data_IF_425343192200
#
_entry.id   IF_425343192200
#
_cell.length_a   1.000
_cell.length_b   1.000
_cell.length_c   1.000
_cell.angle_alpha   90.00
_cell.angle_beta   90.00
_cell.angle_gamma   90.00
#
_symmetry.space_group_name_H-M   'P 1'
#
loop_
_entity.id
_entity.type
_entity.pdbx_description
1 polymer ?
#
# COMPACT_ATOMS: atom_id res chain seq x y z
N UNK A 1 1.93 6.26 14.08
CA UNK A 1 3.22 5.64 12.96
C UNK A 1 2.37 4.60 11.82
N UNK A 2 0.98 4.79 11.89
CA UNK A 2 0.01 4.47 10.63
C UNK A 2 -1.15 5.79 10.54
N UNK A 3 -1.18 6.50 11.05
CA UNK A 3 -1.86 7.76 11.16
C UNK A 3 -1.39 8.76 10.16
N UNK A 4 0.04 8.54 10.17
CA UNK A 4 1.25 9.73 9.38
C UNK A 4 0.84 9.14 8.12
N UNK A 5 0.63 7.85 7.85
CA UNK A 5 0.53 7.49 6.13
C UNK A 5 -0.83 8.06 5.51
N UNK A 6 -2.22 7.61 6.52
CA UNK A 6 -3.74 7.20 5.70
C UNK A 6 -3.52 8.83 5.17
N UNK A 7 -2.70 10.15 6.45
CA UNK A 7 -2.53 11.39 5.87
C UNK A 7 -1.83 11.85 4.76
N UNK A 8 -0.39 11.06 4.65
CA UNK A 8 0.25 11.07 3.74
C UNK A 8 -0.42 11.36 1.94
N UNK A 9 -1.16 9.88 2.45
CA UNK A 9 -1.66 9.30 0.96
C UNK A 9 -2.58 9.70 0.62
N UNK A 10 -3.51 10.49 1.69
CA UNK A 10 -4.51 11.80 1.06
C UNK A 10 -3.79 12.64 0.21
N UNK A 11 -2.97 13.21 0.97
CA UNK A 11 -2.26 14.53 0.39
C UNK A 11 -1.80 14.38 -1.11
N UNK A 12 -0.74 12.75 -0.75
CA UNK A 12 -0.35 12.75 -2.35
C UNK A 12 -1.49 12.34 -3.21
N UNK A 13 -2.19 11.85 -3.09
CA UNK A 13 -3.32 11.70 -4.29
C UNK A 13 -3.90 13.01 -4.38
N UNK A 14 -4.47 14.08 -3.34
CA UNK A 14 -4.81 15.69 -3.89
C UNK A 14 -3.80 16.12 -5.00
N UNK A 15 -2.44 16.29 -4.19
CA UNK A 15 -1.67 16.77 -5.18
C UNK A 15 -0.91 16.32 -6.57
N UNK A 16 -1.22 15.19 -6.75
CA UNK A 16 -0.95 14.49 -8.19
C UNK A 16 -2.52 14.63 -9.17
N UNK A 17 -3.95 15.02 -8.69
CA UNK A 17 -5.16 15.94 -9.03
C UNK A 17 -5.27 17.04 -9.10
N UNK A 18 -4.91 18.13 -8.76
CA UNK A 18 -4.37 19.45 -8.53
C UNK A 18 -6.02 19.75 -7.64
N UNK A 19 -6.11 18.90 -6.79
CA UNK A 19 -7.00 18.81 -5.99
C UNK A 19 -7.25 19.53 -4.69
N UNK A 20 -7.85 20.66 -4.26
CA UNK A 20 -7.65 21.37 -2.95
C UNK A 20 -8.82 20.35 -1.45
N UNK A 21 -8.14 20.47 -0.65
CA UNK A 21 -8.85 19.58 0.47
C UNK A 21 -10.33 19.82 0.48
N UNK A 22 -10.86 21.51 -0.16
CA UNK A 22 -11.81 21.97 0.43
C UNK A 22 -12.71 21.21 -1.27
N UNK A 23 -12.05 20.69 -2.10
CA UNK A 23 -12.99 19.74 -3.42
C UNK A 23 -13.24 18.79 -3.32
N UNK A 24 -12.00 18.34 -2.39
CA UNK A 24 -12.26 16.87 -1.10
C UNK A 24 -13.89 16.46 -0.47
N UNK A 25 -13.65 18.00 -0.04
CA UNK A 25 -15.30 18.06 1.22
C UNK A 25 -16.31 18.20 0.26
N UNK A 26 -16.23 18.73 -0.64
CA UNK A 26 -17.50 18.59 -1.69
C UNK A 26 -17.96 17.09 -2.63
N UNK A 27 -16.72 16.60 -2.51
CA UNK A 27 -16.93 15.14 -3.48
C UNK A 27 -17.30 13.97 -2.14
N UNK A 28 -16.94 14.18 -1.04
CA UNK A 28 -16.91 13.58 0.09
C UNK A 28 -18.41 13.38 0.46
N UNK A 29 -18.88 12.15 0.69
CA UNK A 29 -20.37 11.84 1.25
C UNK A 29 -20.43 11.86 2.64
N UNK A 30 -18.96 12.62 3.63
CA UNK A 30 -18.79 13.10 4.44
C UNK A 30 -18.69 14.28 5.16
N UNK A 31 -18.50 14.41 6.71
CA UNK A 31 -18.87 15.47 7.25
C UNK A 31 -17.46 16.26 6.45
N UNK A 32 -17.21 17.59 6.56
CA UNK A 32 -15.98 18.52 6.52
C UNK A 32 -15.20 18.22 7.45
N UNK A 33 -15.63 18.49 9.04
CA UNK A 33 -14.52 18.13 10.19
C UNK A 33 -13.55 16.55 9.77
N UNK A 34 -14.72 15.44 8.98
CA UNK A 34 -14.04 14.16 8.93
C UNK A 34 -12.68 14.59 8.10
N UNK A 35 -13.18 15.05 6.88
CA UNK A 35 -12.24 15.14 5.86
C UNK A 35 -10.97 16.02 6.77
N UNK A 36 -11.50 16.90 7.15
CA UNK A 36 -9.98 17.54 7.36
C UNK A 36 -9.04 17.20 8.61
N UNK A 37 -10.16 16.08 9.71
CA UNK A 37 -9.38 15.78 10.51
C UNK A 37 -8.27 14.33 10.04
N UNK A 38 -9.19 14.04 8.82
CA UNK A 38 -8.57 12.79 7.78
C UNK A 38 -7.25 13.35 7.47
N UNK A 39 -7.17 14.13 6.86
CA UNK A 39 -6.11 15.31 5.90
C UNK A 39 -5.09 15.77 6.82
N UNK A 40 -5.35 15.64 8.05
CA UNK A 40 -4.20 16.94 9.29
C UNK A 40 -3.48 15.87 9.94
N UNK A 41 -4.44 14.71 10.18
CA UNK A 41 -3.77 13.45 10.90
C UNK A 41 -3.71 13.55 12.13
N UNK A 42 -4.18 14.74 12.28
CA UNK A 42 -4.36 15.08 13.80
C UNK A 42 -4.73 13.89 14.79
N UNK A 43 -6.30 13.12 14.54
CA UNK A 43 -6.82 12.48 14.95
C UNK A 43 -7.37 11.49 14.35
N UNK A 44 -7.71 10.38 14.99
CA UNK A 44 -8.31 8.70 14.62
C UNK A 44 -9.40 9.15 13.46
N UNK A 45 -9.15 8.50 12.46
CA UNK A 45 -9.73 8.19 11.30
C UNK A 45 -10.70 7.01 11.55
N UNK A 46 -12.10 7.33 11.47
CA UNK A 46 -12.68 5.86 11.29
C UNK A 46 -12.44 5.57 9.71
N UNK A 47 -12.84 4.01 10.13
CA UNK A 47 -12.57 3.25 8.60
C UNK A 47 -14.17 3.43 7.83
N UNK A 48 -15.03 3.88 8.43
CA UNK A 48 -16.08 4.47 7.22
C UNK A 48 -15.88 6.13 6.43
N UNK A 49 -15.00 6.86 7.64
CA UNK A 49 -14.57 8.11 6.78
C UNK A 49 -13.47 7.82 5.51
N UNK A 50 -12.56 6.72 5.87
CA UNK A 50 -11.29 6.31 4.98
C UNK A 50 -12.10 6.26 3.37
N UNK A 51 -13.03 4.75 3.51
CA UNK A 51 -14.68 4.81 2.36
C UNK A 51 -14.96 5.43 2.17
N UNK A 52 -15.41 6.46 2.47
CA UNK A 52 -16.14 7.56 1.91
C UNK A 52 -15.02 8.59 1.15
N UNK A 53 -14.01 8.71 1.87
CA UNK A 53 -12.66 9.42 1.07
C UNK A 53 -12.05 8.50 -0.09
N UNK A 54 -12.07 6.88 -0.25
CA UNK A 54 -11.61 6.75 -1.49
C UNK A 54 -12.88 6.50 -2.20
N UNK A 55 -13.98 6.30 -2.46
CA UNK A 55 -15.17 6.75 -3.22
C UNK A 55 -15.00 8.12 -3.84
N UNK A 56 -15.26 8.72 -3.07
CA UNK A 56 -14.94 10.55 -3.33
C UNK A 56 -13.73 10.75 -4.31
N UNK A 57 -12.72 9.69 -4.46
CA UNK A 57 -11.17 9.94 -4.97
C UNK A 57 -11.23 8.74 -6.37
N UNK A 58 -12.60 8.08 -6.31
CA UNK A 58 -12.83 6.88 -7.06
C UNK A 58 -11.78 6.36 -6.97
N UNK A 59 -10.84 5.75 -6.08
CA UNK A 59 -10.06 4.15 -5.81
C UNK A 59 -10.33 3.86 -4.96
N UNK A 60 -10.22 2.21 -4.96
CA UNK A 60 -10.21 1.05 -3.93
C UNK A 60 -9.49 1.23 -2.92
N UNK A 61 -9.74 0.74 -1.56
CA UNK A 61 -8.94 1.02 -0.22
C UNK A 61 -7.71 0.17 -0.81
N UNK A 62 -7.85 -1.25 -1.18
CA UNK A 62 -6.65 -1.66 -1.74
C UNK A 62 -5.95 -0.57 -2.47
N UNK A 63 -6.33 -0.38 -3.77
CA UNK A 63 -5.54 0.77 -4.41
C UNK A 63 -5.24 2.12 -3.38
N UNK A 64 -5.65 2.59 -2.69
CA UNK A 64 -5.41 3.83 -1.55
C UNK A 64 -3.50 3.22 -0.78
N UNK A 65 -4.06 1.72 0.01
CA UNK A 65 -3.10 1.37 0.39
C UNK A 65 -1.80 0.31 -0.52
N UNK A 66 -1.73 0.07 -1.84
CA UNK A 66 -0.71 -0.34 -2.63
C UNK A 66 0.38 0.69 -3.13
N UNK A 67 -0.31 1.81 -2.99
CA UNK A 67 1.38 3.03 -3.14
C UNK A 67 2.73 3.08 -2.50
N UNK A 68 2.76 2.20 -1.60
CA UNK A 68 3.77 1.57 -0.66
C UNK A 68 4.68 0.58 -1.70
N UNK A 69 5.33 0.82 -2.47
CA UNK A 69 6.74 -0.07 -2.67
C UNK A 69 7.53 -0.73 -2.34
N UNK A 70 7.32 -1.22 -0.48
CA UNK A 70 6.84 -2.01 0.21
C UNK A 70 5.97 -2.32 0.78
N UNK A 71 4.38 -2.46 0.29
CA UNK A 71 3.66 -3.28 -0.06
C UNK A 71 4.10 -4.39 -0.89
N UNK A 72 4.00 -5.16 -1.37
CA UNK A 72 4.26 -6.41 -2.07
C UNK A 72 3.35 -7.05 -2.05
N UNK A 73 2.25 -6.97 -2.45
CA UNK A 73 1.34 -7.45 -2.08
C UNK A 73 1.60 -8.89 -3.49
N UNK A 74 1.04 -10.42 -2.68
CA UNK A 74 1.48 -11.59 -3.33
C UNK A 74 0.59 -11.75 -4.83
N UNK A 75 0.83 -11.01 -5.94
CA UNK A 75 0.48 -11.01 -6.87
C UNK A 75 -0.01 -12.61 -7.88
N UNK A 76 0.94 -13.09 -7.65
CA UNK A 76 0.89 -15.07 -8.40
C UNK A 76 0.76 -16.12 -7.31
N UNK A 77 0.27 -17.04 -8.01
CA UNK A 77 0.08 -18.05 -7.16
C UNK A 77 1.05 -18.58 -6.97
N UNK A 78 2.30 -18.83 -7.57
CA UNK A 78 3.78 -18.61 -7.65
C UNK A 78 4.15 -18.16 -6.27
N UNK A 79 3.87 -16.94 -5.58
CA UNK A 79 4.62 -15.95 -5.12
C UNK A 79 3.62 -16.95 -3.70
N UNK A 80 2.47 -16.85 -3.86
CA UNK A 80 1.79 -17.71 -2.68
C UNK A 80 2.36 -18.83 -1.91
N UNK A 81 2.35 -19.98 -3.00
CA UNK A 81 3.13 -21.10 -3.17
C UNK A 81 4.69 -21.13 -1.94
N UNK A 82 5.40 -20.04 -2.63
CA UNK A 82 6.66 -19.90 -2.11
C UNK A 82 6.50 -19.51 -0.73
N UNK A 83 6.11 -18.45 -0.05
CA UNK A 83 5.37 -17.77 1.17
C UNK A 83 4.46 -19.16 2.32
N UNK A 84 4.06 -19.54 1.73
CA UNK A 84 3.57 -21.13 1.80
C UNK A 84 4.79 -21.90 2.60
N UNK A 85 5.41 -22.53 1.30
CA UNK A 85 6.70 -23.04 1.87
C UNK A 85 7.69 -22.27 2.80
N UNK A 86 7.72 -21.64 2.70
CA UNK A 86 8.93 -20.50 3.40
C UNK A 86 8.43 -21.02 4.71
N UNK A 87 7.01 -20.43 5.11
CA UNK A 87 6.72 -20.17 6.62
C UNK A 87 6.62 -21.63 7.41
N UNK A 88 5.90 -22.44 6.62
CA UNK A 88 6.16 -24.18 7.19
C UNK A 88 7.94 -24.33 7.67
N UNK A 89 8.92 -24.13 6.90
CA UNK A 89 9.93 -24.59 6.91
C UNK A 89 11.18 -24.00 8.44
N UNK A 90 11.59 -25.08 8.94
CA UNK A 90 12.85 -24.94 9.83
C UNK A 90 14.14 -23.79 9.16
N UNK A 91 14.70 -23.33 10.08
CA UNK A 91 15.61 -22.42 10.02
C UNK A 91 16.80 -22.73 8.86
N UNK A 92 17.36 -23.61 9.21
CA UNK A 92 18.26 -24.07 8.00
C UNK A 92 17.41 -24.25 6.69
N UNK A 93 16.44 -24.63 6.57
CA UNK A 93 15.89 -24.73 5.23
C UNK A 93 15.45 -23.33 4.55
N UNK A 94 15.58 -22.65 5.78
CA UNK A 94 14.37 -21.30 5.22
C UNK A 94 16.31 -20.80 4.67
N UNK A 95 16.96 -20.57 5.13
CA UNK A 95 18.40 -20.19 4.96
C UNK A 95 18.97 -20.61 3.44
N UNK A 96 18.87 -22.12 3.23
CA UNK A 96 19.30 -22.91 2.01
C UNK A 96 18.29 -22.21 0.56
N UNK A 97 16.82 -22.14 1.37
CA UNK A 97 15.74 -21.69 0.12
C UNK A 97 16.36 -20.28 -0.71
N UNK A 98 16.90 -19.35 0.65
CA UNK A 98 17.04 -17.88 0.57
C UNK A 98 18.29 -17.86 -0.18
N UNK A 99 19.22 -18.66 0.02
CA UNK A 99 20.32 -18.69 -1.33
C UNK A 99 20.37 -19.09 -2.46
N UNK A 100 19.56 -20.03 -2.44
CA UNK A 100 18.97 -20.58 -4.02
C UNK A 100 18.25 -19.41 -4.83
N UNK A 101 17.58 -18.82 -4.07
CA UNK A 101 16.43 -17.71 -5.01
C UNK A 101 17.31 -16.70 -4.98
N UNK A 102 18.06 -16.31 -4.33
CA UNK A 102 19.03 -15.22 -4.84
C UNK A 102 19.91 -15.53 -5.80
N UNK A 103 20.43 -16.46 -5.46
CA UNK A 103 21.29 -17.16 -6.89
C UNK A 103 20.92 -16.91 -7.93
N UNK A 104 19.37 -17.64 -8.03
CA UNK A 104 18.74 -17.53 -9.67
C UNK A 104 18.38 -16.17 -9.94
N UNK A 105 17.98 -15.20 -8.96
CA UNK A 105 18.10 -14.14 -9.64
C UNK A 105 19.30 -13.26 -9.97
N UNK A 106 20.23 -12.91 -9.42
CA UNK A 106 21.57 -12.75 -9.63
C UNK A 106 21.77 -12.88 -10.95
N UNK A 107 21.91 -14.60 -11.53
CA UNK A 107 22.01 -15.23 -12.70
C UNK A 107 20.80 -14.23 -13.97
N UNK A 108 19.64 -13.78 -13.20
CA UNK A 108 19.04 -13.47 -14.68
C UNK A 108 19.58 -12.01 -14.60
N UNK A 109 19.50 -11.51 -13.79
CA UNK A 109 19.76 -9.88 -13.78
C UNK A 109 21.59 -9.65 -14.24
N UNK A 110 22.23 -10.25 -14.47
CA UNK A 110 23.52 -10.59 -15.25
C UNK A 110 23.28 -10.87 -16.77
N UNK A 111 22.22 -11.54 -17.29
CA UNK A 111 21.90 -11.70 -18.68
C UNK A 111 21.07 -10.57 -18.90
N UNK A 112 20.51 -10.03 -18.03
CA UNK A 112 19.46 -8.66 -18.74
C UNK A 112 20.47 -7.35 -18.79
N UNK A 113 21.90 -7.30 -18.42
CA UNK A 113 22.74 -6.25 -18.65
C UNK A 113 23.73 -6.47 -19.51
N UNK A 114 24.12 -7.52 -20.36
CA UNK A 114 24.64 -8.30 -20.95
C UNK A 114 23.41 -7.87 -22.73
#
# INVERSE_FOLDING_TARGET
MAEDFISKRIQQILSERNWSTYRLVKECGCSRNSVYNAVSGEHDIQVSTLFSICEALNITVTEFFHADPETEIVKTEQEKLLLQSFRSMGEDSRLRMMGYVQALADEENRKRDK
#
